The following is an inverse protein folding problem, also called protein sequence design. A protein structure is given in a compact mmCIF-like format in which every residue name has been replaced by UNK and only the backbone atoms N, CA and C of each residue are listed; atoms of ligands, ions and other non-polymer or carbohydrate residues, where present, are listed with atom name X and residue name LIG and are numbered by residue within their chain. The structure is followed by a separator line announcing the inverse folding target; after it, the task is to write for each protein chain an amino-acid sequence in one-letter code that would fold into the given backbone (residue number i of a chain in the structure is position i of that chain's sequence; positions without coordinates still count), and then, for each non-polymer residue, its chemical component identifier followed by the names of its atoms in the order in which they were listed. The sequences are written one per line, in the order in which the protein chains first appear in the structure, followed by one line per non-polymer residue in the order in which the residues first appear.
data_IF_275471101410
#
_entry.id   IF_275471101410
#
_cell.length_a   1.000
_cell.length_b   1.000
_cell.length_c   1.000
_cell.angle_alpha   90.00
_cell.angle_beta   90.00
_cell.angle_gamma   90.00
#
_symmetry.space_group_name_H-M   'P 1'
#
loop_
_entity.id
_entity.type
_entity.pdbx_description
1 polymer ?
#
# COMPACT_ATOMS: atom_id res chain seq x y z
N UNK A 1 -44.53 -58.14 -17.10
CA UNK A 1 -44.29 -57.05 -15.47
C UNK A 1 -42.75 -56.14 -15.41
N UNK A 2 -43.55 -54.77 -15.62
CA UNK A 2 -43.02 -53.45 -15.62
C UNK A 2 -43.40 -52.80 -14.19
N UNK A 3 -42.37 -52.46 -13.62
CA UNK A 3 -41.98 -51.40 -12.25
C UNK A 3 -42.22 -49.86 -12.64
N UNK A 4 -42.58 -49.04 -11.90
CA UNK A 4 -43.15 -47.87 -12.59
C UNK A 4 -42.21 -46.54 -12.50
N UNK A 5 -42.39 -45.67 -13.19
CA UNK A 5 -41.66 -44.16 -12.97
C UNK A 5 -41.72 -43.65 -11.92
N UNK A 6 -40.29 -43.16 -11.53
CA UNK A 6 -40.16 -42.31 -10.13
C UNK A 6 -39.44 -41.33 -10.97
N UNK A 7 -40.17 -39.75 -11.49
CA UNK A 7 -39.57 -38.78 -11.85
C UNK A 7 -38.20 -38.23 -10.78
N UNK A 8 -37.15 -38.09 -10.99
CA UNK A 8 -36.09 -37.33 -9.92
C UNK A 8 -36.43 -35.48 -10.24
N UNK A 9 -37.02 -35.00 -9.65
CA UNK A 9 -37.41 -33.58 -9.79
C UNK A 9 -35.79 -33.22 -9.53
N UNK A 10 -35.95 -32.13 -10.25
CA UNK A 10 -34.79 -30.92 -10.27
C UNK A 10 -34.36 -30.34 -9.00
N UNK A 11 -33.48 -30.53 -8.31
CA UNK A 11 -32.49 -30.24 -7.29
C UNK A 11 -31.44 -29.42 -7.83
N UNK A 12 -31.34 -28.93 -8.94
CA UNK A 12 -30.68 -27.95 -8.98
C UNK A 12 -30.42 -26.68 -8.35
N UNK A 13 -29.80 -26.84 -6.74
CA UNK A 13 -29.90 -26.46 -5.60
C UNK A 13 -29.17 -25.32 -6.28
N UNK A 14 -30.04 -23.93 -5.75
CA UNK A 14 -29.47 -22.53 -5.81
C UNK A 14 -28.05 -22.68 -4.33
N UNK A 15 -26.96 -22.30 -5.25
CA UNK A 15 -25.90 -21.93 -4.94
C UNK A 15 -25.79 -20.39 -4.42
N UNK A 16 -25.89 -19.98 -3.05
CA UNK A 16 -26.06 -18.81 -3.13
C UNK A 16 -24.77 -17.83 -3.22
N UNK A 17 -25.10 -16.62 -4.26
CA UNK A 17 -24.45 -15.88 -4.72
C UNK A 17 -23.28 -15.14 -3.76
N UNK A 18 -23.49 -15.62 -2.44
CA UNK A 18 -22.28 -14.95 -1.63
C UNK A 18 -21.28 -14.63 -2.06
N UNK A 19 -21.14 -15.96 -2.35
CA UNK A 19 -18.76 -16.10 -2.91
C UNK A 19 -18.23 -14.88 -4.11
N UNK A 20 -18.84 -13.68 -4.49
CA UNK A 20 -18.51 -12.78 -5.31
C UNK A 20 -18.03 -11.47 -4.82
N UNK A 21 -19.34 -11.00 -3.73
CA UNK A 21 -19.16 -9.96 -2.63
C UNK A 21 -18.02 -10.01 -1.79
N UNK A 22 -18.53 -11.37 -0.74
CA UNK A 22 -17.41 -11.65 -0.30
C UNK A 22 -15.64 -11.01 -0.53
N UNK A 23 -15.34 -11.88 -1.67
CA UNK A 23 -14.21 -11.76 -2.24
C UNK A 23 -13.52 -10.35 -2.89
N UNK A 24 -14.42 -9.54 -3.16
CA UNK A 24 -14.25 -8.32 -3.97
C UNK A 24 -14.07 -7.32 -1.88
N UNK A 25 -15.02 -7.49 -1.39
CA UNK A 25 -15.06 -7.08 -0.54
C UNK A 25 -13.20 -6.92 0.99
N UNK A 26 -13.01 -7.99 0.40
CA UNK A 26 -12.13 -8.68 1.43
C UNK A 26 -10.79 -8.47 0.76
N UNK A 27 -10.63 -8.32 -0.74
CA UNK A 27 -9.34 -7.71 -1.82
C UNK A 27 -9.30 -5.54 -1.27
N UNK A 28 -10.27 -5.54 -0.95
CA UNK A 28 -10.66 -3.77 -0.89
C UNK A 28 -10.08 -3.23 0.48
N UNK A 29 -10.70 -4.26 1.49
CA UNK A 29 -9.70 -3.90 2.85
C UNK A 29 -8.17 -4.64 2.48
N UNK A 30 -7.73 -5.32 1.55
CA UNK A 30 -6.54 -5.56 1.70
C UNK A 30 -5.57 -4.35 1.15
N UNK A 31 -6.17 -3.63 0.48
CA UNK A 31 -5.55 -2.57 -0.25
C UNK A 31 -5.70 -1.39 0.75
N UNK A 32 -6.86 -1.52 1.24
CA UNK A 32 -6.91 0.17 1.87
C UNK A 32 -5.91 -0.55 3.42
N UNK A 33 -5.41 -1.20 3.60
CA UNK A 33 -4.16 -1.59 4.58
C UNK A 33 -3.07 -1.52 4.50
N UNK A 34 -3.03 -1.68 2.96
CA UNK A 34 -1.58 -1.54 2.37
C UNK A 34 -1.75 -0.25 2.20
N UNK A 35 -2.46 0.88 1.87
CA UNK A 35 -2.29 1.35 1.72
C UNK A 35 -1.94 2.92 2.88
N UNK A 36 -3.07 2.39 3.92
CA UNK A 36 -2.43 2.82 5.64
C UNK A 36 -1.33 2.80 5.58
N UNK A 37 -0.29 1.58 5.28
CA UNK A 37 0.86 1.21 5.75
C UNK A 37 1.74 2.03 5.03
N UNK A 38 1.81 2.30 3.85
CA UNK A 38 2.17 2.85 2.85
C UNK A 38 2.13 4.38 3.59
N UNK A 39 0.90 4.97 3.90
CA UNK A 39 1.01 6.29 4.65
C UNK A 39 2.20 6.27 5.83
N UNK A 40 2.06 5.51 6.49
CA UNK A 40 3.14 5.89 8.11
C UNK A 40 4.50 5.62 7.24
N UNK A 41 4.72 4.46 5.85
CA UNK A 41 6.46 4.61 5.53
C UNK A 41 6.89 6.30 4.76
N UNK A 42 5.64 6.57 4.22
CA UNK A 42 5.99 8.24 3.55
C UNK A 42 6.14 9.18 4.52
N UNK A 43 5.13 9.04 5.93
CA UNK A 43 5.11 10.14 6.88
C UNK A 43 6.52 9.96 7.43
N UNK A 44 6.97 8.70 7.74
CA UNK A 44 8.42 8.25 8.59
C UNK A 44 9.49 8.83 7.48
N UNK A 45 9.19 9.05 6.62
CA UNK A 45 10.39 9.24 5.67
C UNK A 45 10.48 10.80 5.26
N UNK A 46 9.36 11.50 5.25
CA UNK A 46 9.34 13.03 5.31
C UNK A 46 9.29 13.68 6.80
N UNK A 47 9.17 12.77 7.55
CA UNK A 47 9.40 13.97 8.71
C UNK A 47 10.76 13.75 9.86
N UNK A 48 11.28 12.29 9.43
CA UNK A 48 12.56 11.91 10.06
C UNK A 48 13.71 11.70 9.34
N UNK A 49 13.62 11.17 8.06
CA UNK A 49 15.16 11.19 6.84
C UNK A 49 15.27 12.18 6.15
N UNK A 50 13.99 12.84 5.43
CA UNK A 50 14.48 14.27 4.46
C UNK A 50 14.83 15.42 5.41
N UNK A 51 15.70 15.85 4.71
CA UNK A 51 16.20 17.89 5.13
C UNK A 51 15.65 18.53 3.95
N UNK A 52 15.57 19.74 4.18
CA UNK A 52 15.25 21.01 3.66
C UNK A 52 15.30 20.75 2.05
N UNK A 53 14.59 21.28 1.00
CA UNK A 53 14.61 21.03 -0.20
C UNK A 53 14.85 19.51 -0.92
N UNK A 54 15.49 18.42 0.25
CA UNK A 54 15.18 16.78 -0.60
C UNK A 54 13.84 16.50 -0.83
N UNK A 55 12.41 16.58 -0.27
CA UNK A 55 11.34 16.74 -0.84
C UNK A 55 11.26 17.46 -2.55
N UNK A 56 12.01 18.66 -2.51
CA UNK A 56 11.37 18.72 -4.09
C UNK A 56 12.57 18.29 -5.43
N UNK A 57 13.80 17.34 -4.83
CA UNK A 57 14.68 17.27 -5.41
C UNK A 57 13.71 15.48 -6.12
N UNK A 58 12.85 15.13 -4.84
CA UNK A 58 11.71 13.57 -5.15
C UNK A 58 10.23 13.98 -6.19
N UNK A 59 9.95 15.04 -6.03
CA UNK A 59 9.11 16.10 -6.75
C UNK A 59 9.26 16.23 -7.53
N UNK A 60 10.85 16.60 -8.32
CA UNK A 60 11.07 16.69 -9.97
C UNK A 60 11.67 15.28 -10.44
N UNK A 61 12.04 14.44 -9.93
CA UNK A 61 12.06 13.21 -10.11
C UNK A 61 10.67 12.14 -10.50
N UNK A 62 9.43 12.70 -9.77
CA UNK A 62 8.55 12.28 -10.38
C UNK A 62 7.84 13.22 -10.82
N UNK A 63 8.20 14.31 -11.76
CA UNK A 63 7.47 15.11 -12.85
C UNK A 63 6.66 15.43 -12.41
N UNK A 64 6.64 16.16 -10.71
CA UNK A 64 5.79 17.37 -10.66
C UNK A 64 6.11 19.00 -11.34
N UNK A 65 5.53 19.83 -11.70
CA UNK A 65 5.78 21.06 -12.10
C UNK A 65 6.12 22.03 -11.14
N UNK A 66 6.70 23.12 -11.47
CA UNK A 66 6.86 24.12 -10.10
C UNK A 66 5.64 24.69 -9.94
N UNK A 67 4.69 24.88 -10.92
CA UNK A 67 3.66 24.97 -10.62
C UNK A 67 2.63 24.43 -9.17
N UNK A 68 2.94 23.30 -9.61
CA UNK A 68 2.37 22.24 -8.49
C UNK A 68 3.34 21.98 -7.50
N UNK A 69 4.17 22.31 -7.29
CA UNK A 69 5.54 22.37 -6.36
C UNK A 69 4.95 23.82 -5.54
N UNK A 70 4.92 24.83 -6.05
CA UNK A 70 4.71 25.82 -5.37
C UNK A 70 3.02 25.84 -5.08
N UNK A 71 2.35 25.37 -5.15
CA UNK A 71 0.85 24.90 -4.70
C UNK A 71 0.65 23.91 -3.90
N UNK A 72 1.92 23.06 -3.49
CA UNK A 72 2.25 22.74 -2.08
C UNK A 72 2.76 23.15 -0.88
N UNK A 73 3.62 24.26 -1.66
CA UNK A 73 4.12 25.22 -0.81
C UNK A 73 3.57 26.47 0.00
N UNK A 74 2.35 26.41 -0.89
CA UNK A 74 0.98 27.82 -0.46
C UNK A 74 0.78 27.33 0.89
N UNK A 75 0.25 25.89 1.34
CA UNK A 75 -0.37 26.09 2.78
C UNK A 75 0.76 25.29 3.62
N UNK A 76 1.07 25.52 4.60
CA UNK A 76 2.05 25.35 5.84
C UNK A 76 3.12 26.44 5.13
N UNK A 77 3.58 27.03 6.99
CA UNK A 77 4.52 28.17 6.29
C UNK A 77 5.47 28.34 7.97
N UNK A 78 6.46 28.14 7.55
CA UNK A 78 7.85 28.39 8.97
C UNK A 78 8.68 27.17 8.65
N UNK A 79 9.65 26.99 10.00
CA UNK A 79 11.22 26.06 9.08
C UNK A 79 10.82 24.73 9.26
N UNK A 80 9.67 24.09 9.67
CA UNK A 80 9.81 22.97 9.55
C UNK A 80 8.57 22.55 8.37
N UNK A 81 7.75 23.13 7.89
CA UNK A 81 6.93 23.42 7.08
C UNK A 81 7.28 22.21 5.63
N UNK A 82 8.84 22.02 5.34
CA UNK A 82 9.20 21.20 4.50
C UNK A 82 8.73 19.53 4.73
N UNK A 83 8.18 19.83 5.99
CA UNK A 83 8.00 18.18 6.55
C UNK A 83 6.35 18.01 5.93
N UNK A 84 6.04 18.55 6.11
CA UNK A 84 4.16 18.42 5.56
C UNK A 84 4.51 18.44 4.45
N UNK A 85 5.23 19.52 3.70
CA UNK A 85 4.81 19.25 2.33
C UNK A 85 5.65 18.16 1.48
N UNK A 86 6.72 17.79 1.67
CA UNK A 86 7.56 16.15 1.36
C UNK A 86 6.15 15.22 1.95
N UNK A 87 5.35 15.02 2.50
CA UNK A 87 5.06 13.95 2.55
C UNK A 87 3.31 14.20 1.92
N UNK A 88 2.79 15.37 1.91
CA UNK A 88 1.61 16.12 1.34
C UNK A 88 2.32 15.30 -0.46
N UNK A 89 3.28 15.68 -0.71
CA UNK A 89 3.86 15.31 -1.94
C UNK A 89 3.80 14.20 -2.34
N UNK A 90 4.27 13.48 -1.47
CA UNK A 90 4.24 11.82 -1.84
C UNK A 90 2.95 11.01 -1.62
N UNK A 91 2.07 11.69 -0.90
CA UNK A 91 0.78 11.05 -1.15
C UNK A 91 -0.01 11.23 -2.54
N UNK A 92 0.23 12.36 -3.01
CA UNK A 92 -0.47 12.74 -4.18
C UNK A 92 0.70 11.98 -5.20
N UNK A 93 1.53 12.02 -4.98
CA UNK A 93 2.70 10.70 -6.00
C UNK A 93 1.26 9.10 -5.79
N UNK A 94 1.85 8.99 -4.25
CA UNK A 94 1.20 7.47 -4.34
C UNK A 94 -0.25 7.10 -4.63
N UNK A 95 -0.99 8.14 -4.78
CA UNK A 95 -2.47 8.20 -5.32
C UNK A 95 -2.35 8.17 -6.64
N UNK A 96 -1.30 8.72 -7.16
CA UNK A 96 -1.18 8.65 -8.98
C UNK A 96 -0.47 7.43 -9.40
N UNK A 97 -0.28 6.51 -8.77
CA UNK A 97 0.78 4.85 -9.36
C UNK A 97 -0.59 4.23 -9.49
N UNK A 98 -0.09 3.65 -10.63
CA UNK A 98 -1.59 2.38 -10.92
C UNK A 98 -1.47 1.27 -10.11
N UNK A 99 -2.46 0.62 -9.96
CA UNK A 99 -3.04 -0.66 -9.53
C UNK A 99 -2.34 -1.89 -9.59
N UNK A 100 -0.83 -1.72 -10.19
CA UNK A 100 0.22 -2.88 -10.89
C UNK A 100 1.08 -2.64 -10.37
N UNK A 101 1.33 -1.36 -9.67
CA UNK A 101 2.42 -0.46 -9.42
C UNK A 101 2.91 -1.46 -7.82
N UNK A 102 4.46 -1.80 -7.11
CA UNK A 102 4.47 -1.57 -5.97
C UNK A 102 5.11 -0.43 -5.72
N UNK A 103 4.22 0.72 -5.25
CA UNK A 103 4.73 1.99 -4.10
C UNK A 103 5.68 1.44 -3.36
N UNK A 104 6.44 0.52 -2.92
CA UNK A 104 7.50 0.79 -1.71
C UNK A 104 8.90 0.14 -2.64
N UNK A 105 8.67 -0.52 -4.00
CA UNK A 105 9.49 -0.90 -5.23
C UNK A 105 9.88 0.13 -5.68
N UNK A 106 8.52 1.35 -5.87
CA UNK A 106 9.19 2.55 -6.32
C UNK A 106 9.98 3.35 -5.75
N UNK A 107 9.19 3.53 -4.75
CA UNK A 107 10.18 4.45 -3.54
C UNK A 107 11.47 4.44 -3.59
N UNK A 108 12.02 3.14 -3.44
CA UNK A 108 13.34 2.52 -3.33
C UNK A 108 13.83 2.95 -4.36
N UNK A 109 13.36 2.89 -5.76
CA UNK A 109 14.31 3.08 -6.87
C UNK A 109 14.12 4.35 -7.09
N UNK A 110 13.56 5.22 -6.64
CA UNK A 110 13.16 6.81 -6.80
C UNK A 110 14.39 7.49 -5.71
N UNK A 111 14.49 6.52 -4.26
CA UNK A 111 15.75 7.45 -3.85
C UNK A 111 17.11 7.36 -4.12
N UNK A 112 16.84 5.79 -4.78
CA UNK A 112 18.26 5.44 -5.33
C UNK A 112 18.59 6.99 -6.31
N UNK A 113 18.13 7.05 -6.88
CA UNK A 113 17.98 7.78 -8.38
C UNK A 113 18.42 8.75 -8.17
N UNK A 114 17.56 9.62 -6.92
CA UNK A 114 18.39 10.65 -6.44
C UNK A 114 19.56 10.97 -5.66
N UNK A 115 20.28 10.07 -5.26
CA UNK A 115 21.63 9.59 -5.11
C UNK A 115 20.94 9.37 -3.25
N UNK A 116 20.20 8.89 -2.67
CA UNK A 116 19.67 8.73 -1.60
C UNK A 116 19.98 7.16 -1.27
N UNK A 117 20.83 6.38 -2.20
CA UNK A 117 20.69 5.00 -1.42
C UNK A 117 20.81 4.50 -0.19
N UNK A 118 21.59 4.83 0.58
CA UNK A 118 21.91 4.39 2.11
C UNK A 118 20.58 4.48 2.49
N UNK A 119 20.12 5.72 2.38
CA UNK A 119 18.47 5.95 3.27
C UNK A 119 17.32 4.86 2.63
N UNK A 120 17.49 4.56 1.25
CA UNK A 120 16.59 3.64 0.18
C UNK A 120 16.47 2.26 1.16
N UNK A 121 18.15 1.56 1.22
CA UNK A 121 18.57 0.09 2.04
C UNK A 121 18.34 0.49 2.81
N UNK A 122 18.36 1.60 4.03
CA UNK A 122 17.98 1.34 5.19
C UNK A 122 16.02 1.05 5.75
N UNK A 123 15.74 1.91 4.37
CA UNK A 123 14.70 1.84 4.54
C UNK A 123 13.83 0.64 4.06
N UNK A 124 14.27 -0.44 2.88
CA UNK A 124 14.51 -1.63 2.59
C UNK A 124 14.23 -2.66 3.76
N UNK A 125 15.37 -2.60 4.14
CA UNK A 125 15.65 -3.53 5.20
C UNK A 125 14.74 -3.03 6.78
N UNK A 126 13.78 -2.28 7.14
CA UNK A 126 12.77 -2.07 8.08
C UNK A 126 11.51 -2.32 7.66
N UNK A 127 11.82 -2.32 6.40
CA UNK A 127 10.28 -2.84 5.72
C UNK A 127 9.88 -4.43 5.55
N UNK A 128 11.39 -5.16 5.06
CA UNK A 128 11.62 -6.46 5.34
C UNK A 128 11.54 -7.05 6.64
N UNK A 129 12.13 -6.48 7.37
CA UNK A 129 11.94 -6.75 9.25
C UNK A 129 10.72 -6.70 9.45
N UNK A 130 9.63 -5.84 9.20
CA UNK A 130 8.24 -5.75 9.45
C UNK A 130 7.32 -6.54 8.68
N UNK A 131 7.82 -7.06 7.33
CA UNK A 131 7.17 -8.10 6.78
C UNK A 131 7.65 -9.44 7.70
N UNK A 132 8.37 -9.47 7.95
CA UNK A 132 9.15 -11.08 8.55
C UNK A 132 8.61 -10.92 10.06
N UNK A 133 8.46 -9.79 10.65
CA UNK A 133 7.61 -9.65 12.06
C UNK A 133 6.74 -10.19 11.86
N UNK A 134 5.51 -9.88 10.68
CA UNK A 134 3.73 -10.19 10.59
C UNK A 134 3.88 -11.65 10.32
N UNK A 135 4.42 -11.99 9.28
CA UNK A 135 4.48 -13.40 8.67
C UNK A 135 4.59 -14.47 10.11
N UNK A 136 5.49 -14.26 10.88
CA UNK A 136 6.22 -15.06 12.28
C UNK A 136 4.64 -14.66 13.10
N UNK A 137 4.46 -13.30 13.41
CA UNK A 137 3.35 -13.55 14.21
C UNK A 137 2.06 -14.13 13.51
N UNK A 138 1.82 -14.27 12.15
CA UNK A 138 0.80 -14.73 11.63
C UNK A 138 0.50 -16.82 11.32
N UNK A 139 2.04 -17.04 11.32
CA UNK A 139 2.16 -18.31 11.41
C UNK A 139 2.15 -19.09 13.23
N UNK A 140 2.18 -17.89 14.39
CA UNK A 140 2.13 -18.61 15.87
C UNK A 140 0.57 -18.41 15.62
N UNK A 141 -0.70 -17.85 15.56
CA UNK A 141 -1.66 -17.73 14.97
C UNK A 141 -2.45 -18.59 14.61
N UNK A 142 -1.66 -19.12 13.53
CA UNK A 142 -2.03 -20.45 12.70
C UNK A 142 -2.03 -21.32 13.38
N UNK A 143 -0.58 -21.81 14.12
CA UNK A 143 -0.32 -22.72 14.48
C UNK A 143 -1.51 -23.55 15.60
N UNK A 144 -2.32 -22.33 16.05
CA UNK A 144 -3.27 -22.55 17.02
C UNK A 144 -4.79 -22.90 17.02
N UNK A 145 -4.93 -23.12 15.38
CA UNK A 145 -5.82 -23.13 14.55
C UNK A 145 -5.97 -25.20 14.39
N UNK A 146 -6.24 -25.88 15.59
CA UNK A 146 -6.86 -27.15 15.78
C UNK A 146 -8.21 -27.38 15.22
N UNK A 147 -7.84 -26.96 14.03
CA UNK A 147 -9.36 -27.92 13.21
C UNK A 147 -9.06 -29.28 12.44
N UNK A 148 -9.05 -30.16 13.29
CA UNK A 148 -9.37 -31.59 12.60
C UNK A 148 -10.97 -31.82 11.76
#
# INVERSE_FOLDING_TARGET
ENPPETRRDSLAALKPKLSRKWRSQSKDEGKIREYERLKEILYKLAYKHLSHGEWKRLAYHWAFTEDQIKAIEHQYNGPSSYKEHGFRMMLIWAHGLGHDVNPVKELYESLVAIGKRPLADTLRRKIDQENESRRRGHKEKCNKCSIC
#
